data_IF_208941591923
#
_entry.id   IF_208941591923
#
_cell.length_a   1.000
_cell.length_b   1.000
_cell.length_c   1.000
_cell.angle_alpha   90.00
_cell.angle_beta   90.00
_cell.angle_gamma   90.00
#
_symmetry.space_group_name_H-M   'P 1'
#
loop_
_entity.id
_entity.type
_entity.pdbx_description
1 polymer ?
#
# COMPACT_ATOMS: atom_id res chain seq x y z
N UNK A 1 -20.41 -10.73 -39.47
CA UNK A 1 -19.97 -11.45 -38.40
C UNK A 1 -19.63 -10.92 -37.19
N UNK A 2 -18.28 -10.68 -37.32
CA UNK A 2 -17.16 -10.46 -36.44
C UNK A 2 -18.01 -8.20 -36.12
N UNK A 3 -18.43 -7.67 -37.01
CA UNK A 3 -18.97 -6.43 -36.78
C UNK A 3 -20.35 -6.37 -36.07
N UNK A 4 -21.28 -7.43 -36.09
CA UNK A 4 -22.50 -7.57 -35.51
C UNK A 4 -21.86 -8.03 -34.61
N UNK A 5 -21.04 -9.06 -34.02
CA UNK A 5 -20.37 -9.12 -32.36
C UNK A 5 -20.11 -7.96 -32.14
N UNK A 6 -19.17 -7.39 -32.37
CA UNK A 6 -18.78 -6.04 -32.19
C UNK A 6 -19.55 -5.03 -31.27
N UNK A 7 -21.11 -4.96 -32.59
CA UNK A 7 -21.62 -4.28 -31.54
C UNK A 7 -23.18 -4.33 -31.03
N UNK A 8 -23.15 -6.21 -30.87
CA UNK A 8 -24.19 -6.46 -29.80
C UNK A 8 -23.04 -6.10 -28.35
N UNK A 9 -22.08 -6.47 -28.53
CA UNK A 9 -20.99 -6.43 -27.22
C UNK A 9 -20.90 -4.70 -26.64
N UNK A 10 -20.72 -4.13 -27.55
CA UNK A 10 -20.29 -2.36 -27.47
C UNK A 10 -22.25 -1.96 -27.36
N UNK A 11 -23.24 -2.47 -27.53
CA UNK A 11 -24.64 -1.98 -26.98
C UNK A 11 -24.95 -2.74 -25.70
N UNK A 12 -24.18 -3.72 -25.71
CA UNK A 12 -24.98 -4.52 -23.88
C UNK A 12 -23.60 -3.51 -22.90
N UNK A 13 -22.43 -3.53 -23.05
CA UNK A 13 -21.69 -2.52 -22.49
C UNK A 13 -22.13 -1.31 -22.03
N UNK A 14 -22.34 -0.49 -23.08
CA UNK A 14 -23.14 0.48 -23.15
C UNK A 14 -24.44 0.78 -22.28
N UNK A 15 -24.77 -0.52 -22.33
CA UNK A 15 -26.76 -0.69 -21.67
C UNK A 15 -25.83 -0.83 -19.90
N UNK A 16 -25.22 -1.71 -19.89
CA UNK A 16 -24.70 -1.91 -18.33
C UNK A 16 -24.14 -0.99 -17.91
N UNK A 17 -23.09 -0.23 -18.43
CA UNK A 17 -23.09 1.38 -18.06
C UNK A 17 -24.16 2.43 -17.98
N UNK A 18 -24.97 2.48 -18.65
CA UNK A 18 -26.40 3.54 -18.15
C UNK A 18 -27.00 3.01 -17.05
N UNK A 19 -27.40 1.53 -17.27
CA UNK A 19 -28.12 1.12 -16.02
C UNK A 19 -27.46 1.33 -14.64
N UNK A 20 -26.06 1.23 -14.91
CA UNK A 20 -25.09 1.56 -13.42
C UNK A 20 -25.49 2.70 -13.01
N UNK A 21 -25.21 3.69 -13.88
CA UNK A 21 -25.12 5.51 -13.37
C UNK A 21 -26.81 5.56 -13.26
N UNK A 22 -28.11 4.74 -13.42
CA UNK A 22 -28.98 5.51 -13.21
C UNK A 22 -29.40 5.14 -11.76
N UNK A 23 -28.77 3.75 -11.25
CA UNK A 23 -28.88 3.22 -9.39
C UNK A 23 -27.85 3.23 -8.87
N UNK A 24 -26.77 3.94 -9.70
CA UNK A 24 -25.42 4.35 -8.41
C UNK A 24 -24.63 5.11 -8.52
N UNK A 25 -25.21 6.35 -9.84
CA UNK A 25 -24.17 7.63 -10.15
C UNK A 25 -23.48 6.98 -10.73
N UNK A 26 -23.04 6.23 -10.80
CA UNK A 26 -21.19 5.74 -11.14
C UNK A 26 -21.69 4.79 -12.65
N UNK A 27 -20.68 4.68 -13.66
CA UNK A 27 -20.92 3.74 -14.52
C UNK A 27 -19.86 2.39 -14.69
N UNK A 28 -19.75 2.23 -13.48
CA UNK A 28 -19.26 0.62 -12.68
C UNK A 28 -19.96 0.12 -11.42
N UNK A 29 -20.96 0.40 -11.38
CA UNK A 29 -21.71 -0.51 -10.41
C UNK A 29 -21.21 -0.12 -8.97
N UNK A 30 -20.70 1.40 -8.65
CA UNK A 30 -19.82 1.82 -7.24
C UNK A 30 -18.91 1.11 -7.27
N UNK A 31 -18.40 0.67 -7.92
CA UNK A 31 -16.77 -0.12 -7.84
C UNK A 31 -16.08 0.93 -7.30
N UNK A 32 -15.09 1.24 -6.38
CA UNK A 32 -14.22 2.18 -5.60
C UNK A 32 -12.58 1.20 -5.58
N UNK A 33 -12.16 0.40 -6.57
CA UNK A 33 -10.97 0.36 -6.81
C UNK A 33 -9.93 0.54 -7.76
N UNK A 34 -8.71 0.33 -7.81
CA UNK A 34 -7.50 0.24 -8.39
C UNK A 34 -7.54 0.42 -9.99
N UNK A 35 -8.69 -0.54 -10.27
CA UNK A 35 -8.82 -0.63 -12.02
C UNK A 35 -9.73 0.62 -12.15
N UNK A 36 -10.68 1.36 -11.86
CA UNK A 36 -11.31 2.83 -12.18
C UNK A 36 -10.31 4.13 -11.60
N UNK A 37 -8.91 3.80 -11.34
CA UNK A 37 -8.09 4.77 -10.81
C UNK A 37 -7.15 4.94 -11.93
N UNK A 38 -7.21 6.36 -12.64
CA UNK A 38 -6.40 6.45 -13.75
C UNK A 38 -4.77 6.26 -13.48
N UNK A 39 -4.46 6.39 -12.63
CA UNK A 39 -2.88 6.66 -12.15
C UNK A 39 -2.52 5.16 -12.54
N UNK A 40 -3.14 4.12 -11.31
CA UNK A 40 -2.84 2.90 -11.66
C UNK A 40 -3.32 2.32 -13.04
N UNK A 41 -3.93 2.34 -14.00
CA UNK A 41 -4.29 2.05 -15.11
C UNK A 41 -3.04 2.59 -16.02
N UNK A 42 -3.12 3.94 -15.87
CA UNK A 42 -1.41 4.54 -17.10
C UNK A 42 -0.10 3.65 -16.57
N UNK A 43 -0.04 3.41 -14.82
CA UNK A 43 0.88 2.59 -14.50
C UNK A 43 0.98 1.18 -15.36
N UNK A 44 0.08 0.51 -15.28
CA UNK A 44 -0.45 -0.91 -16.19
C UNK A 44 -0.14 -0.54 -17.41
N UNK A 45 -0.49 -0.14 -18.01
CA UNK A 45 -0.64 0.27 -19.33
C UNK A 45 1.01 0.47 -20.07
N UNK A 46 1.87 1.22 -19.19
CA UNK A 46 3.37 1.49 -19.24
C UNK A 46 4.27 0.50 -19.04
N UNK A 47 3.66 -0.58 -18.18
CA UNK A 47 4.38 -1.95 -17.79
C UNK A 47 5.21 -1.01 -16.75
N UNK A 48 4.77 -0.13 -16.51
CA UNK A 48 5.59 0.86 -15.35
C UNK A 48 6.90 -0.24 -14.65
N UNK A 49 8.17 0.09 -15.23
CA UNK A 49 9.38 -0.81 -14.40
C UNK A 49 9.29 -0.10 -12.92
N UNK A 50 9.41 -0.99 -12.00
CA UNK A 50 9.54 -1.29 -10.39
C UNK A 50 10.56 0.20 -10.14
N UNK A 51 10.14 1.19 -9.72
CA UNK A 51 11.47 2.28 -9.59
C UNK A 51 12.19 2.13 -8.47
N UNK A 52 13.34 2.12 -8.06
CA UNK A 52 14.19 1.98 -7.04
C UNK A 52 14.03 3.22 -6.63
N UNK A 53 13.86 3.49 -4.88
CA UNK A 53 14.03 4.43 -4.17
C UNK A 53 14.91 4.39 -2.90
N UNK A 54 15.20 5.31 -3.03
CA UNK A 54 16.22 6.07 -1.61
C UNK A 54 15.26 6.18 -0.93
N UNK A 55 16.01 6.59 0.46
CA UNK A 55 15.11 6.52 2.01
C UNK A 55 14.93 8.33 1.75
N UNK A 56 15.61 9.21 0.55
CA UNK A 56 15.55 10.67 1.10
C UNK A 56 14.16 10.42 0.13
N UNK A 57 14.25 9.55 -1.34
CA UNK A 57 13.16 9.67 -2.33
C UNK A 57 11.85 9.46 -2.03
N UNK A 58 11.76 8.57 -0.92
CA UNK A 58 10.43 7.79 -0.24
C UNK A 58 10.28 9.16 0.73
N UNK A 59 10.85 9.59 1.62
CA UNK A 59 10.56 10.62 2.50
C UNK A 59 10.14 11.70 1.72
N UNK A 60 10.63 12.07 0.41
CA UNK A 60 9.58 13.37 -0.17
C UNK A 60 8.20 13.19 -0.20
N UNK A 61 7.91 12.19 -0.02
CA UNK A 61 6.21 11.72 -0.41
C UNK A 61 5.55 12.23 0.50
N UNK A 62 5.84 12.63 1.72
CA UNK A 62 5.55 13.15 3.37
C UNK A 62 4.83 14.44 2.53
N UNK A 63 5.39 15.21 2.08
CA UNK A 63 5.02 16.36 1.34
C UNK A 63 4.55 17.16 0.28
N UNK A 64 4.12 15.46 -0.30
CA UNK A 64 3.52 15.19 -1.59
C UNK A 64 2.08 14.91 -1.67
N UNK A 65 1.57 15.10 -2.53
CA UNK A 65 0.38 14.37 -2.78
C UNK A 65 0.06 12.89 -3.00
N UNK A 66 0.75 12.48 -3.20
CA UNK A 66 1.06 10.78 -3.02
C UNK A 66 1.62 10.41 -2.18
N UNK A 67 1.55 9.46 -1.52
CA UNK A 67 1.52 8.59 -0.41
C UNK A 67 2.07 7.33 -0.15
N UNK A 68 3.40 7.47 -0.45
CA UNK A 68 3.78 5.99 -0.57
C UNK A 68 4.92 5.44 0.60
N UNK A 69 4.30 4.60 1.02
CA UNK A 69 4.95 3.55 2.48
C UNK A 69 5.89 2.52 1.76
N UNK A 70 6.72 2.13 2.57
CA UNK A 70 7.70 0.26 2.32
C UNK A 70 7.09 -0.39 3.78
N UNK A 71 7.35 -1.43 2.99
CA UNK A 71 7.40 -2.86 3.46
C UNK A 71 7.85 -3.98 3.03
N UNK A 72 8.75 -4.25 3.83
CA UNK A 72 9.67 -4.82 3.39
C UNK A 72 10.59 -5.07 2.37
N UNK A 73 10.87 -3.66 2.24
CA UNK A 73 11.72 -3.30 1.28
C UNK A 73 10.80 -2.50 -0.56
N UNK A 74 9.53 -3.03 -0.12
CA UNK A 74 8.54 -2.76 -1.01
C UNK A 74 7.98 -1.48 -1.28
N UNK A 75 7.88 -0.71 -2.01
CA UNK A 75 6.93 0.48 -2.05
C UNK A 75 5.96 0.18 -2.67
N UNK A 76 4.68 0.85 -2.05
CA UNK A 76 3.37 0.71 -2.44
C UNK A 76 2.78 2.15 -1.97
N UNK A 77 1.64 2.57 -3.51
CA UNK A 77 1.51 3.46 -3.67
C UNK A 77 0.05 3.58 -2.55
N UNK A 78 -0.64 4.31 -1.48
CA UNK A 78 -1.27 4.09 -0.23
C UNK A 78 -1.75 5.37 -0.50
N UNK A 79 -2.07 6.49 -1.83
CA UNK A 79 -3.11 7.66 -1.67
C UNK A 79 -4.31 7.35 -1.91
N UNK A 80 -4.63 5.86 -2.18
CA UNK A 80 -6.14 6.21 -2.43
C UNK A 80 -6.79 5.71 -0.69
N UNK A 81 -6.20 5.70 -0.24
CA UNK A 81 -6.06 5.18 1.26
C UNK A 81 -5.86 6.40 2.27
N UNK A 82 -6.03 7.99 1.77
CA UNK A 82 -5.87 9.08 2.29
C UNK A 82 -5.93 9.43 3.33
N UNK A 83 -7.84 8.71 4.23
CA UNK A 83 -8.39 8.86 5.19
C UNK A 83 -7.38 8.45 5.86
N UNK A 84 -6.30 7.00 6.11
CA UNK A 84 -5.88 6.01 7.33
C UNK A 84 -4.22 6.49 6.89
N UNK A 85 -3.81 7.51 5.89
CA UNK A 85 -2.08 7.34 5.60
C UNK A 85 -2.10 8.74 5.45
N UNK A 86 -3.27 9.85 5.17
CA UNK A 86 -2.76 11.40 5.21
C UNK A 86 -2.26 11.62 6.23
N UNK A 87 -0.71 12.08 6.17
CA UNK A 87 0.45 12.97 7.31
C UNK A 87 -0.13 14.46 7.70
N UNK A 88 -1.05 15.26 6.97
CA UNK A 88 -1.89 16.17 6.94
C UNK A 88 -3.10 16.74 7.75
N UNK A 89 -3.70 15.68 7.81
CA UNK A 89 -4.95 15.94 8.77
C UNK A 89 -4.88 15.70 10.07
N UNK A 90 -5.66 17.06 10.16
CA UNK A 90 -5.86 16.92 11.73
C UNK A 90 -6.13 15.84 12.63
N UNK A 91 -7.04 15.21 12.32
CA UNK A 91 -6.89 13.69 13.23
C UNK A 91 -6.00 12.92 12.26
N UNK A 92 -4.67 13.09 12.91
CA UNK A 92 -4.13 11.89 12.13
C UNK A 92 -4.18 10.24 12.77
N UNK A 93 -3.68 9.41 11.69
CA UNK A 93 -4.10 7.97 11.94
C UNK A 93 -2.95 7.49 12.06
N UNK A 94 -2.75 6.51 13.07
CA UNK A 94 -1.41 5.83 13.85
C UNK A 94 -0.64 4.98 12.23
N UNK A 95 -1.36 4.81 11.67
CA UNK A 95 -0.78 4.39 10.24
C UNK A 95 -0.04 5.52 9.47
N UNK A 96 -0.41 6.93 9.08
CA UNK A 96 0.29 8.06 8.80
C UNK A 96 1.65 8.21 8.84
N UNK A 97 2.07 7.85 10.12
CA UNK A 97 3.80 7.77 10.61
C UNK A 97 4.71 6.58 9.45
N UNK A 98 3.67 6.05 8.59
CA UNK A 98 4.85 4.90 7.65
C UNK A 98 4.72 5.59 6.34
N UNK A 99 4.17 6.78 6.42
CA UNK A 99 4.29 7.39 4.92
C UNK A 99 6.04 8.19 5.22
N UNK A 100 6.45 7.90 3.81
CA UNK A 100 7.49 8.02 3.43
C UNK A 100 8.88 7.41 4.04
N UNK A 101 8.50 6.16 4.41
CA UNK A 101 8.97 5.35 5.41
C UNK A 101 8.94 3.80 5.39
N UNK A 102 10.23 2.92 6.14
CA UNK A 102 10.03 1.36 6.12
C UNK A 102 10.04 1.38 7.64
N UNK A 103 8.97 1.42 7.52
CA UNK A 103 8.55 0.73 9.26
C UNK A 103 8.40 -0.22 9.26
N UNK A 104 9.19 -1.53 8.69
CA UNK A 104 8.48 -3.23 8.55
C UNK A 104 8.40 -3.80 9.86
N UNK A 105 9.26 -3.27 11.14
CA UNK A 105 9.81 -3.69 12.44
C UNK A 105 8.42 -3.39 12.94
N UNK A 106 7.74 -2.49 12.89
CA UNK A 106 6.88 -1.87 13.21
C UNK A 106 5.36 -2.45 13.07
N UNK A 107 5.19 -2.71 12.09
CA UNK A 107 3.76 -3.93 11.71
C UNK A 107 3.73 -4.92 11.99
N UNK A 108 5.40 -5.44 12.26
CA UNK A 108 5.73 -6.80 13.48
C UNK A 108 5.51 -6.29 14.64
N UNK A 109 6.14 -6.05 15.54
CA UNK A 109 5.69 -5.94 16.98
C UNK A 109 4.79 -4.88 17.66
N UNK A 110 3.96 -4.26 16.66
CA UNK A 110 2.39 -3.58 17.05
C UNK A 110 3.04 -1.82 17.85
N UNK A 111 4.52 -2.14 17.82
CA UNK A 111 5.21 -0.61 18.68
C UNK A 111 4.66 0.63 17.98
N UNK A 112 3.98 1.23 17.59
CA UNK A 112 3.53 2.79 16.76
C UNK A 112 3.78 3.67 17.55
N UNK A 113 4.46 3.76 19.05
CA UNK A 113 4.73 4.55 19.82
C UNK A 113 5.91 5.28 20.30
N UNK A 114 6.67 4.06 19.62
CA UNK A 114 7.92 4.32 20.04
C UNK A 114 8.85 4.19 18.48
N UNK A 115 9.20 5.48 18.07
CA UNK A 115 9.66 5.63 16.79
C UNK A 115 11.35 4.93 15.97
N UNK A 116 12.03 4.40 17.14
CA UNK A 116 13.22 4.14 17.02
C UNK A 116 12.77 2.60 16.48
N UNK A 117 11.17 2.24 16.83
CA UNK A 117 11.29 0.75 16.11
C UNK A 117 10.95 1.27 14.21
N UNK A 118 10.91 2.22 14.00
CA UNK A 118 10.61 3.05 12.49
C UNK A 118 11.38 1.96 11.86
N UNK A 119 12.02 1.00 11.40
CA UNK A 119 12.80 0.90 10.92
C UNK A 119 12.56 -0.69 9.83
N UNK A 120 13.25 -0.96 9.00
CA UNK A 120 13.02 -2.25 7.70
C UNK A 120 14.36 -3.74 8.59
N UNK A 121 14.82 -3.22 9.99
CA UNK A 121 15.92 -3.48 9.76
C UNK A 121 14.53 -4.79 11.07
N UNK A 122 14.99 -6.26 10.60
CA UNK A 122 14.09 -7.09 11.48
C UNK A 122 15.08 -8.19 12.95
N UNK A 123 15.99 -7.66 13.28
CA UNK A 123 17.10 -8.24 14.25
C UNK A 123 16.57 -7.80 15.48
N UNK A 124 16.90 -8.76 16.54
CA UNK A 124 16.54 -8.39 17.74
C UNK A 124 15.17 -7.75 18.00
N UNK A 125 14.26 -8.56 17.21
CA UNK A 125 12.95 -7.97 17.24
C UNK A 125 11.66 -8.77 19.02
N UNK A 126 12.18 -9.95 19.07
CA UNK A 126 11.93 -10.50 20.05
C UNK A 126 10.82 -11.62 20.01
N UNK A 127 10.99 -12.16 19.38
CA UNK A 127 9.47 -12.62 18.48
C UNK A 127 10.54 -14.23 17.62
N UNK A 128 9.96 -15.52 17.58
CA UNK A 128 10.11 -16.65 16.77
C UNK A 128 9.94 -15.81 15.28
N UNK A 129 11.30 -16.52 14.86
CA UNK A 129 11.54 -16.18 13.08
C UNK A 129 10.59 -16.84 12.13
N UNK A 130 10.07 -17.85 12.60
CA UNK A 130 8.32 -18.36 11.75
C UNK A 130 7.36 -17.29 11.80
N UNK A 131 7.19 -16.84 13.03
CA UNK A 131 6.10 -15.92 13.37
C UNK A 131 6.52 -14.57 12.70
N UNK A 132 7.93 -14.03 12.68
CA UNK A 132 8.17 -12.60 11.93
C UNK A 132 8.11 -13.10 10.45
N UNK A 133 8.59 -14.12 9.42
CA UNK A 133 8.35 -14.17 8.42
C UNK A 133 7.22 -14.28 7.67
N UNK A 134 5.98 -15.36 8.60
CA UNK A 134 4.75 -15.22 8.51
C UNK A 134 3.70 -13.78 8.62
N UNK A 135 4.49 -13.19 9.28
CA UNK A 135 3.90 -11.46 9.85
C UNK A 135 4.00 -10.74 8.56
N UNK A 136 5.57 -10.35 8.37
CA UNK A 136 6.04 -9.90 7.30
C UNK A 136 5.39 -9.90 6.10
N UNK A 137 5.50 -11.57 5.58
CA UNK A 137 4.43 -12.04 4.24
C UNK A 137 2.94 -11.91 4.12
N UNK A 138 2.22 -11.86 5.25
CA UNK A 138 0.41 -11.41 5.67
C UNK A 138 0.36 -10.05 5.41
N UNK A 139 1.55 -9.12 5.86
CA UNK A 139 1.08 -7.80 5.53
C UNK A 139 1.75 -6.92 4.29
N UNK A 140 2.67 -7.78 3.49
CA UNK A 140 3.03 -7.88 2.24
C UNK A 140 2.34 -8.18 1.21
N UNK A 141 1.49 -9.16 1.24
CA UNK A 141 -0.03 -10.01 0.57
C UNK A 141 -0.95 -8.73 0.81
N UNK A 142 -1.38 -8.42 2.23
CA UNK A 142 -2.09 -7.11 1.88
C UNK A 142 -2.27 -6.00 1.44
N UNK A 143 -1.13 -5.46 1.14
CA UNK A 143 -0.70 -4.31 0.19
C UNK A 143 -1.05 -4.51 -1.43
N UNK A 144 -0.12 -5.66 -1.44
CA UNK A 144 0.36 -6.50 -2.98
C UNK A 144 -1.64 -6.62 -3.80
N UNK A 145 -2.00 -7.04 -2.88
CA UNK A 145 -3.63 -7.62 -3.16
C UNK A 145 -5.20 -6.52 -2.61
N UNK A 146 -4.68 -5.16 -2.41
CA UNK A 146 -5.38 -4.52 -1.81
C UNK A 146 -6.42 -3.83 -2.59
N UNK A 147 -7.36 -3.91 -2.89
CA UNK A 147 -8.08 -3.54 -3.96
C UNK A 147 -7.99 -1.92 -4.43
N UNK A 148 -7.22 -0.69 -3.64
CA UNK A 148 -6.86 0.61 -4.03
C UNK A 148 -5.35 0.78 -4.14
N UNK A 149 -4.54 -0.64 -3.48
CA UNK A 149 -3.37 0.24 -3.33
C UNK A 149 -2.33 -0.75 -4.78
N UNK A 150 -1.48 -0.33 -5.26
CA UNK A 150 -0.58 -1.36 -5.72
C UNK A 150 1.00 -1.47 -5.58
N UNK A 151 2.07 -1.67 -5.71
CA UNK A 151 3.21 -2.04 -6.13
C UNK A 151 3.81 -0.83 -7.17
N UNK A 152 4.65 -0.08 -6.70
CA UNK A 152 5.51 1.32 -7.44
C UNK A 152 6.70 1.13 -7.72
N UNK A 153 7.33 -0.25 -6.09
CA UNK A 153 8.66 0.08 -6.10
C UNK A 153 9.42 -1.01 -5.07
N UNK A 154 10.95 -0.48 -5.24
CA UNK A 154 11.37 -1.35 -4.13
C UNK A 154 12.48 -0.12 -3.76
N UNK A 155 12.67 -0.42 -2.06
CA UNK A 155 13.33 0.29 -1.20
C UNK A 155 14.68 -0.30 -1.90
N UNK A 156 16.04 0.47 -1.53
CA UNK A 156 17.16 0.89 -2.19
C UNK A 156 17.90 1.27 -0.83
N UNK A 157 18.10 0.40 0.43
CA UNK A 157 18.40 0.36 1.83
C UNK A 157 19.34 -0.72 2.49
N UNK A 158 20.39 0.14 3.46
CA UNK A 158 21.46 -0.82 3.54
C UNK A 158 21.16 -0.86 4.77
N UNK A 159 21.38 -2.43 5.51
CA UNK A 159 21.48 -2.62 6.92
C UNK A 159 21.71 -1.62 7.50
N UNK A 160 20.98 -0.80 8.97
CA UNK A 160 21.92 -0.27 9.58
C UNK A 160 23.11 -0.68 10.47
N UNK A 161 23.89 0.05 10.85
CA UNK A 161 25.05 -0.62 11.76
C UNK A 161 24.87 -0.64 12.79
N UNK A 162 23.87 -0.12 13.87
CA UNK A 162 23.64 0.03 15.19
C UNK A 162 22.28 -1.32 15.17
N UNK A 163 22.36 -1.91 15.99
CA UNK A 163 21.45 -3.15 15.80
C UNK A 163 20.05 -2.90 16.90
N UNK A 164 18.58 -2.60 16.55
CA UNK A 164 17.67 -1.89 16.81
C UNK A 164 16.92 -2.63 18.54
N UNK A 165 17.11 -1.65 19.14
CA UNK A 165 16.40 -1.94 20.18
C UNK A 165 15.38 -2.94 20.39
N UNK A 166 14.83 -3.87 21.50
CA UNK A 166 13.56 -4.56 21.31
C UNK A 166 12.62 -3.78 22.14
N UNK A 167 11.71 -3.71 21.34
CA UNK A 167 10.09 -2.81 22.10
C UNK A 167 9.48 -4.60 22.92
N UNK A 168 9.79 -3.48 23.88
CA UNK A 168 9.35 -4.80 25.56
C UNK A 168 7.96 -4.63 25.39
N UNK A 169 6.87 -3.24 25.04
CA UNK A 169 5.73 -3.34 25.11
C UNK A 169 4.92 -3.94 24.22
N UNK A 170 5.90 -4.37 22.91
CA UNK A 170 4.73 -5.20 21.86
C UNK A 170 4.38 -6.09 22.13
N UNK A 171 3.07 -6.40 21.56
CA UNK A 171 2.20 -7.42 21.36
C UNK A 171 2.28 -7.99 20.37
N UNK A 172 2.20 -9.84 20.27
CA UNK A 172 1.24 -10.17 18.83
C UNK A 172 0.30 -9.73 18.11
N UNK A 173 0.00 -9.16 17.81
CA UNK A 173 -1.53 -9.04 17.08
C UNK A 173 -1.81 -10.35 17.41
N UNK A 174 -3.07 -10.09 17.72
CA UNK A 174 -4.09 -11.44 18.28
C UNK A 174 -5.01 -12.31 17.29
N UNK A 175 -4.93 -13.32 16.75
CA UNK A 175 -5.83 -13.53 15.40
C UNK A 175 -5.62 -13.09 14.10
N UNK A 176 -4.52 -13.54 13.68
CA UNK A 176 -4.02 -13.92 12.44
C UNK A 176 -3.88 -15.65 12.30
#
# INVERSE_FOLDING_TARGET
>A
MFIDTLRIISGLLLFNAISSYVFTGTSTWGYKGKWTNTEYLYHRLRGSPLRKYTIESLEASLHSTRYLLSINKQVFDVTAGGDTYNPHKKLKSKYSTFVGRDCTRMFINGCFHDMEQCTWDLRNIGFDNEWVEKTVDHWVRFYENHPRYWKVGYLEADSPNEEPKQCLSGVRYPGQ
#
